data_IF_782486403034
#
_entry.id   IF_782486403034
#
_cell.length_a   1.000
_cell.length_b   1.000
_cell.length_c   1.000
_cell.angle_alpha   90.00
_cell.angle_beta   90.00
_cell.angle_gamma   90.00
#
_symmetry.space_group_name_H-M   'P 1'
#
loop_
_entity.id
_entity.type
_entity.pdbx_description
1 polymer ?
#
# COMPACT_ATOMS: atom_id res chain seq x y z
N UNK A 1 -6.73 13.74 -9.54
CA UNK A 1 -5.63 13.87 -9.51
C UNK A 1 -4.84 12.89 -8.70
N UNK A 2 -3.65 12.40 -8.69
CA UNK A 2 -2.93 11.20 -7.32
C UNK A 2 -2.99 12.27 -5.88
N UNK A 3 -3.72 10.91 -5.14
CA UNK A 3 -3.44 11.53 -4.04
C UNK A 3 -2.41 11.48 -3.25
N UNK A 4 -2.27 12.77 -2.75
CA UNK A 4 -0.80 13.29 -2.41
C UNK A 4 -1.31 13.42 -0.57
N UNK A 5 -2.06 13.74 0.14
CA UNK A 5 -2.27 13.72 0.97
C UNK A 5 -3.34 12.38 1.85
N UNK A 6 -3.16 11.44 1.71
CA UNK A 6 -3.20 10.00 2.40
C UNK A 6 -4.40 9.43 1.41
N UNK A 7 -4.39 10.07 0.13
CA UNK A 7 -5.54 9.30 -0.49
C UNK A 7 -4.93 7.88 -1.49
N UNK A 8 -5.96 7.13 -2.09
CA UNK A 8 -5.67 6.04 -2.13
C UNK A 8 -5.55 5.90 -3.86
N UNK A 9 -3.77 5.31 -3.93
CA UNK A 9 -3.36 5.22 -5.52
C UNK A 9 -3.94 4.32 -6.01
N UNK A 10 -4.19 2.91 -5.52
CA UNK A 10 -4.82 1.96 -6.22
C UNK A 10 -5.92 0.87 -5.20
N UNK A 11 -6.87 0.17 -5.79
CA UNK A 11 -7.78 -0.06 -4.96
C UNK A 11 -7.21 -1.49 -5.64
N UNK A 12 -7.10 -2.72 -5.05
CA UNK A 12 -6.95 -4.07 -5.13
C UNK A 12 -8.38 -5.03 -3.97
N UNK A 13 -8.79 -5.58 -5.14
CA UNK A 13 -10.43 -6.96 -4.33
C UNK A 13 -9.42 -7.87 -4.36
N UNK A 14 -9.24 -8.89 -2.64
CA UNK A 14 -9.11 -10.40 -3.02
C UNK A 14 -10.41 -11.12 -3.04
N UNK A 15 -11.00 -11.79 -3.94
CA UNK A 15 -12.13 -12.55 -3.62
C UNK A 15 -12.34 -13.31 -2.28
N UNK A 16 -11.13 -13.66 -1.65
CA UNK A 16 -11.06 -15.09 -0.78
C UNK A 16 -12.37 -14.39 0.35
N UNK A 17 -13.43 -15.15 0.74
CA UNK A 17 -14.83 -14.58 1.60
C UNK A 17 -13.81 -14.69 2.86
N UNK A 18 -12.97 -15.52 3.14
CA UNK A 18 -12.02 -14.97 4.66
C UNK A 18 -11.15 -13.91 4.75
N UNK A 19 -10.09 -13.95 3.99
CA UNK A 19 -9.28 -13.23 3.98
C UNK A 19 -9.20 -11.47 3.44
N UNK A 20 -9.93 -12.15 2.10
CA UNK A 20 -9.67 -10.90 1.36
C UNK A 20 -10.57 -9.68 1.56
N UNK A 21 -11.10 -8.45 0.23
CA UNK A 21 -11.71 -8.16 0.81
C UNK A 21 -11.52 -6.78 0.10
N UNK A 22 -11.20 -5.67 0.41
CA UNK A 22 -10.94 -4.26 -0.46
C UNK A 22 -9.48 -3.74 0.43
N UNK A 23 -8.62 -3.37 -0.41
CA UNK A 23 -6.64 -3.67 -0.30
C UNK A 23 -6.85 -2.02 -1.19
N UNK A 24 -6.28 -1.33 0.57
CA UNK A 24 -5.82 0.04 0.05
C UNK A 24 -4.17 0.19 -0.58
N UNK A 25 -4.14 0.63 -1.37
CA UNK A 25 -2.77 0.58 -1.90
C UNK A 25 -2.34 2.33 -2.03
N UNK A 26 -1.27 2.64 -1.45
CA UNK A 26 -0.96 4.06 -1.39
C UNK A 26 0.77 3.77 -1.94
N UNK A 27 1.15 4.47 -2.81
CA UNK A 27 2.60 4.42 -3.74
C UNK A 27 3.44 5.99 -3.16
N UNK A 28 4.05 6.01 -2.90
CA UNK A 28 4.82 7.14 -1.90
C UNK A 28 6.57 6.98 -2.67
N UNK A 29 6.68 8.45 -3.23
CA UNK A 29 8.38 8.63 -3.68
C UNK A 29 8.88 9.36 -2.53
N UNK A 30 9.93 8.71 -2.05
CA UNK A 30 10.90 9.60 -0.86
C UNK A 30 12.36 9.55 -1.30
N UNK A 31 13.04 10.70 -0.78
CA UNK A 31 14.38 10.39 -1.21
C UNK A 31 14.97 10.20 0.20
N UNK A 32 14.16 10.18 1.34
CA UNK A 32 15.26 9.94 2.46
C UNK A 32 14.13 8.67 3.53
N UNK A 33 14.41 8.13 4.57
CA UNK A 33 13.35 7.09 5.04
C UNK A 33 12.18 7.63 4.98
N UNK A 34 11.24 6.40 5.17
CA UNK A 34 9.96 6.71 5.30
C UNK A 34 9.53 7.09 6.54
N UNK A 35 9.13 8.08 7.32
CA UNK A 35 8.67 7.98 8.69
C UNK A 35 7.60 7.23 9.04
N UNK A 36 6.99 7.05 10.93
CA UNK A 36 5.67 6.40 10.94
C UNK A 36 4.43 7.56 10.64
N UNK A 37 4.42 8.86 9.89
CA UNK A 37 3.41 9.78 9.76
C UNK A 37 2.55 8.95 8.56
N UNK A 38 3.81 8.53 7.71
CA UNK A 38 3.36 8.21 6.70
C UNK A 38 2.38 6.86 7.02
N UNK A 39 2.72 6.33 7.46
CA UNK A 39 2.34 4.76 7.92
C UNK A 39 0.95 4.91 8.67
N UNK A 40 0.70 5.91 9.86
CA UNK A 40 -0.55 6.58 10.07
C UNK A 40 -1.46 6.70 9.19
N UNK A 41 -0.76 7.66 8.31
CA UNK A 41 -2.03 8.20 7.49
C UNK A 41 -2.63 6.90 6.39
N UNK A 42 -1.70 5.56 6.09
CA UNK A 42 -2.21 4.79 5.70
C UNK A 42 -3.57 3.84 6.42
N UNK A 43 -2.78 4.06 7.52
CA UNK A 43 -4.11 3.27 8.23
C UNK A 43 -5.09 3.94 8.57
N UNK A 44 -5.28 5.07 8.68
CA UNK A 44 -6.29 6.21 8.48
C UNK A 44 -7.34 5.82 7.09
N UNK A 45 -6.72 5.64 6.08
CA UNK A 45 -7.11 5.54 5.15
C UNK A 45 -7.65 3.76 5.14
N UNK A 46 -7.70 3.14 5.37
CA UNK A 46 -7.65 1.54 5.43
C UNK A 46 -9.18 2.43 6.17
N UNK A 47 -8.97 2.33 7.21
CA UNK A 47 -10.36 2.53 7.85
C UNK A 47 -11.73 3.21 7.28
N UNK A 48 -10.94 4.58 7.00
CA UNK A 48 -12.06 5.35 6.19
C UNK A 48 -12.46 4.77 4.97
N UNK A 49 -12.07 3.74 4.43
CA UNK A 49 -12.39 3.31 3.14
C UNK A 49 -12.68 1.77 3.53
N UNK A 50 -13.31 1.32 4.80
CA UNK A 50 -13.98 0.27 4.82
C UNK A 50 -12.92 -0.72 4.63
N UNK A 51 -11.75 -0.89 4.70
CA UNK A 51 -11.22 -1.64 3.76
C UNK A 51 -10.56 -2.57 4.81
N UNK A 52 -10.06 -3.96 4.26
CA UNK A 52 -9.67 -4.83 5.38
C UNK A 52 -7.61 -4.64 5.37
N UNK A 53 -6.95 -4.21 4.31
CA UNK A 53 -5.90 -3.98 4.67
C UNK A 53 -5.52 -2.88 4.07
N UNK A 54 -3.97 -2.31 4.09
CA UNK A 54 -3.33 -1.41 3.35
C UNK A 54 -1.88 -1.93 2.78
N UNK A 55 -1.31 -1.44 1.82
CA UNK A 55 -0.17 -1.45 1.23
C UNK A 55 0.44 0.00 1.32
N UNK A 56 1.50 -0.32 1.97
CA UNK A 56 2.11 0.94 1.77
C UNK A 56 3.86 0.61 0.49
N UNK A 57 3.83 1.53 -0.43
CA UNK A 57 4.98 1.15 -1.15
C UNK A 57 6.18 2.36 -1.33
N UNK A 58 7.09 2.02 -1.32
CA UNK A 58 8.23 3.30 -1.11
C UNK A 58 9.23 2.81 -2.28
N UNK A 59 10.00 3.84 -2.85
CA UNK A 59 10.98 3.81 -3.28
C UNK A 59 12.36 3.63 -2.33
N UNK A 60 11.97 3.51 -1.19
CA UNK A 60 12.98 4.43 -0.35
C UNK A 60 12.92 2.96 1.06
N UNK A 61 13.47 3.67 2.17
CA UNK A 61 13.18 2.30 3.18
C UNK A 61 12.49 3.16 3.94
N UNK A 62 12.17 2.02 4.98
CA UNK A 62 11.37 2.43 6.34
C UNK A 62 12.12 2.26 7.81
N UNK A 63 12.12 3.22 8.25
CA UNK A 63 12.35 3.51 9.81
C UNK A 63 11.81 2.15 10.61
N UNK A 64 12.59 2.45 11.68
CA UNK A 64 11.98 1.20 12.99
C UNK A 64 10.39 1.77 13.49
N UNK A 65 10.60 2.76 14.15
CA UNK A 65 9.14 3.21 14.30
C UNK A 65 7.83 2.78 13.43
N UNK A 66 8.26 2.89 12.11
CA UNK A 66 7.43 2.48 10.92
C UNK A 66 6.88 1.12 10.84
N UNK A 67 7.69 0.44 11.41
CA UNK A 67 7.33 -1.54 11.00
C UNK A 67 6.85 -1.75 12.59
N UNK A 68 7.56 -0.90 13.91
CA UNK A 68 6.65 -0.69 14.98
C UNK A 68 5.39 -0.65 14.66
N UNK A 69 4.79 0.52 14.20
CA UNK A 69 3.57 1.12 13.86
C UNK A 69 2.61 -0.07 13.39
N UNK A 70 3.24 -1.03 12.12
CA UNK A 70 2.57 -1.63 11.32
C UNK A 70 2.36 -2.90 12.19
N UNK A 71 3.22 -3.73 12.38
CA UNK A 71 3.06 -4.82 12.90
C UNK A 71 2.17 -5.26 13.64
N UNK A 72 1.40 -4.75 14.34
CA UNK A 72 0.35 -5.26 14.65
C UNK A 72 -1.04 -4.77 14.35
N UNK A 73 -0.88 -3.87 13.22
CA UNK A 73 -2.13 -3.40 12.46
C UNK A 73 -1.88 -4.02 10.99
N UNK A 74 -3.52 -3.59 10.34
CA UNK A 74 -3.60 -4.40 9.10
C UNK A 74 -2.65 -3.97 7.04
N UNK A 75 -1.46 -3.55 8.23
CA UNK A 75 -0.64 -2.61 6.81
C UNK A 75 0.45 -3.47 6.71
N UNK A 76 1.11 -3.48 5.57
CA UNK A 76 2.19 -3.99 4.83
C UNK A 76 2.75 -2.80 4.19
N UNK A 77 4.05 -3.12 4.84
CA UNK A 77 5.46 -2.20 3.90
C UNK A 77 5.90 -2.73 3.04
N UNK A 78 6.13 -2.22 1.78
CA UNK A 78 6.71 -2.83 0.84
C UNK A 78 7.45 -1.81 0.01
N UNK A 79 9.00 -2.56 -0.92
CA UNK A 79 9.54 -1.87 -1.87
C UNK A 79 8.70 -2.35 -3.19
N UNK A 80 8.60 -1.41 -4.55
CA UNK A 80 8.08 -1.53 -5.53
C UNK A 80 8.62 -2.77 -6.07
N UNK A 81 9.83 -3.38 -5.93
CA UNK A 81 10.11 -4.84 -6.22
C UNK A 81 9.24 -5.98 -6.07
N UNK A 82 9.38 -5.38 -4.50
CA UNK A 82 7.92 -6.38 -3.85
C UNK A 82 6.41 -6.16 -4.10
N UNK A 83 6.20 -5.28 -4.35
CA UNK A 83 4.87 -4.81 -5.03
C UNK A 83 4.33 -6.01 -6.38
N UNK A 84 5.68 -5.28 -7.50
CA UNK A 84 5.74 -6.13 -8.33
C UNK A 84 5.54 -7.93 -8.56
N UNK A 85 6.40 -8.34 -7.56
CA UNK A 85 6.15 -9.88 -7.66
C UNK A 85 4.48 -9.98 -6.78
N UNK A 86 4.53 -9.41 -6.16
CA UNK A 86 2.48 -9.74 -5.19
C UNK A 86 1.95 -9.51 -6.72
N UNK A 87 1.69 -8.60 -7.03
CA UNK A 87 0.58 -8.31 -8.20
C UNK A 87 1.09 -9.40 -9.31
N UNK A 88 2.19 -10.35 -10.32
CA UNK A 88 2.43 -11.02 -11.07
C UNK A 88 2.00 -12.54 -10.28
N UNK A 89 2.28 -12.69 -9.00
CA UNK A 89 1.86 -13.82 -8.22
C UNK A 89 0.32 -13.66 -7.95
N UNK A 90 -0.79 -12.88 -7.30
CA UNK A 90 -1.77 -12.66 -7.36
C UNK A 90 -2.62 -12.03 -8.28
N UNK A 91 -1.88 -11.76 -9.64
CA UNK A 91 -2.75 -10.58 -10.38
C UNK A 91 -4.46 -11.68 -10.93
N UNK A 92 -4.26 -12.87 -11.31
CA UNK A 92 -5.33 -13.35 -11.64
C UNK A 92 -6.94 -13.79 -10.88
N UNK A 93 -6.21 -13.18 -9.08
CA UNK A 93 -7.14 -13.34 -7.86
C UNK A 93 -7.35 -12.19 -7.43
N UNK A 94 -6.79 -10.88 -8.05
CA UNK A 94 -7.06 -9.53 -7.23
C UNK A 94 -7.10 -8.24 -8.72
N UNK A 95 -8.07 -7.71 -8.59
CA UNK A 95 -8.32 -6.45 -9.44
C UNK A 95 -8.03 -4.98 -8.50
N UNK A 96 -6.64 -4.57 -9.46
CA UNK A 96 -5.52 -3.37 -9.23
C UNK A 96 -5.33 -2.62 -9.93
N UNK A 97 -5.30 -1.51 -9.86
CA UNK A 97 -5.11 -0.49 -11.54
C UNK A 97 -3.13 -0.57 -11.32
N UNK A 98 -3.18 -1.54 -11.88
CA UNK A 98 -1.57 -1.77 -12.05
C UNK A 98 -0.94 -0.85 -12.83
N UNK A 99 -1.44 -0.30 -13.87
CA UNK A 99 -0.70 0.95 -14.44
C UNK A 99 -0.84 2.47 -13.60
N UNK A 100 -1.76 2.32 -12.52
CA UNK A 100 -1.28 3.87 -12.04
C UNK A 100 -0.66 3.48 -10.97
N UNK A 101 -0.55 1.98 -10.20
CA UNK A 101 0.81 2.08 -9.32
C UNK A 101 2.30 2.06 -10.19
N UNK A 102 2.38 1.27 -11.27
CA UNK A 102 3.43 1.44 -11.82
C UNK A 102 3.79 2.69 -12.40
N UNK A 103 3.16 3.59 -13.04
CA UNK A 103 3.31 5.05 -12.78
C UNK A 103 3.86 5.74 -11.89
N UNK A 104 2.98 5.75 -10.50
CA UNK A 104 3.29 6.20 -9.64
C UNK A 104 5.54 5.83 -8.82
N UNK A 105 5.57 4.69 -9.47
CA UNK A 105 6.52 4.09 -8.90
C UNK A 105 7.93 4.10 -9.83
N UNK A 106 7.13 4.59 -11.10
CA UNK A 106 8.36 4.71 -11.83
C UNK A 106 9.01 6.24 -11.74
N UNK A 107 8.39 7.21 -11.10
CA UNK A 107 8.71 8.40 -10.86
C UNK A 107 9.64 8.75 -10.05
#
# INVERSE_FOLDING_TARGET
QASRDGGVDAIAFDPDPIRGGKIVIQAKRYTNTVGVSAVRDLYGTVLNEGATKGILVTTSDYGGDSYEFAKDKPIHLMNGANLLWLLEKHGQHARIDINEARKLMAQ
#
